data_IF_417126248236
#
_entry.id   IF_417126248236
#
_cell.length_a   1.000
_cell.length_b   1.000
_cell.length_c   1.000
_cell.angle_alpha   90.00
_cell.angle_beta   90.00
_cell.angle_gamma   90.00
#
_symmetry.space_group_name_H-M   'P 1'
#
loop_
_entity.id
_entity.type
_entity.pdbx_description
1 polymer ?
#
# COMPACT_ATOMS: atom_id res chain seq x y z
N UNK A 1 16.47 29.15 -7.00
CA UNK A 1 17.83 29.71 -6.31
C UNK A 1 17.44 30.00 -5.02
N UNK A 2 17.41 28.98 -4.03
CA UNK A 2 17.35 29.60 -2.60
C UNK A 2 17.74 28.24 -2.05
N UNK A 3 19.08 28.81 -1.34
CA UNK A 3 19.86 28.41 -0.89
C UNK A 3 19.45 27.75 0.80
N UNK A 4 19.22 26.84 1.49
CA UNK A 4 18.97 26.72 2.75
C UNK A 4 20.10 25.65 2.90
N UNK A 5 21.58 26.62 3.66
CA UNK A 5 22.53 25.48 4.12
C UNK A 5 21.68 25.52 6.35
N UNK A 6 21.31 24.49 6.76
CA UNK A 6 21.37 24.16 7.74
C UNK A 6 21.07 22.48 8.05
N UNK A 7 22.96 22.39 8.08
CA UNK A 7 22.70 20.74 8.93
C UNK A 7 21.90 19.62 8.43
N UNK A 8 22.92 19.09 7.76
CA UNK A 8 23.00 17.40 7.20
C UNK A 8 21.51 16.80 7.39
N UNK A 9 20.68 17.04 6.92
CA UNK A 9 19.42 16.71 6.34
C UNK A 9 19.54 14.43 5.67
N UNK A 10 19.21 14.18 6.51
CA UNK A 10 18.58 12.52 6.25
C UNK A 10 17.98 12.74 4.65
N UNK A 11 18.87 11.86 3.84
CA UNK A 11 18.40 11.73 2.21
C UNK A 11 18.25 10.58 2.52
N UNK A 12 16.72 9.91 2.81
CA UNK A 12 16.70 8.48 2.09
C UNK A 12 16.13 8.49 0.75
N UNK A 13 17.65 7.68 -0.06
CA UNK A 13 17.64 8.02 -1.02
C UNK A 13 16.93 6.04 -1.76
N UNK A 14 15.82 5.97 -2.29
CA UNK A 14 15.62 4.29 -2.22
C UNK A 14 16.17 3.94 -3.57
N UNK A 15 16.90 3.44 -3.85
CA UNK A 15 17.45 3.06 -5.22
C UNK A 15 16.75 1.68 -5.67
N UNK A 16 16.39 1.11 -6.57
CA UNK A 16 15.69 0.22 -6.47
C UNK A 16 15.67 -0.19 -8.29
N UNK A 17 15.76 -1.56 -8.20
CA UNK A 17 16.19 -1.96 -9.82
C UNK A 17 14.96 -3.11 -9.86
N UNK A 18 13.92 -3.57 -10.63
CA UNK A 18 12.75 -4.56 -10.42
C UNK A 18 12.50 -5.19 -11.80
N UNK A 19 13.39 -6.49 -11.94
CA UNK A 19 12.94 -6.89 -13.08
C UNK A 19 12.37 -8.55 -12.48
N UNK A 20 11.85 -9.06 -13.32
CA UNK A 20 10.96 -10.52 -13.58
C UNK A 20 11.33 -11.09 -14.71
N UNK A 21 11.53 -11.87 -14.28
CA UNK A 21 12.02 -13.54 -15.21
C UNK A 21 10.63 -14.52 -15.31
N UNK A 22 10.05 -14.37 -16.53
CA UNK A 22 8.89 -15.44 -16.96
C UNK A 22 9.42 -16.57 -17.25
N UNK A 23 9.00 -18.03 -16.27
CA UNK A 23 9.14 -19.26 -17.38
C UNK A 23 8.16 -19.58 -17.38
N UNK A 24 7.18 -19.93 -18.60
CA UNK A 24 6.03 -20.22 -18.45
C UNK A 24 5.86 -22.30 -18.29
N UNK A 25 4.98 -22.48 -17.76
CA UNK A 25 5.36 -24.08 -18.04
C UNK A 25 4.94 -24.71 -19.32
N UNK A 26 5.13 -25.84 -19.49
CA UNK A 26 5.30 -26.24 -20.84
C UNK A 26 3.63 -27.14 -20.55
N UNK A 27 2.88 -27.01 -21.27
CA UNK A 27 1.58 -27.95 -21.26
C UNK A 27 0.66 -27.86 -22.69
N UNK A 28 -0.12 -29.24 -22.39
CA UNK A 28 -0.97 -28.93 -23.93
C UNK A 28 -1.82 -27.91 -24.35
N UNK A 29 -1.87 -27.27 -23.03
CA UNK A 29 -2.86 -25.38 -23.38
C UNK A 29 -1.95 -24.53 -23.54
N UNK A 30 -0.71 -24.65 -22.95
CA UNK A 30 -0.11 -23.40 -23.39
C UNK A 30 1.27 -23.63 -24.74
N UNK A 31 0.97 -24.89 -25.05
CA UNK A 31 1.57 -25.27 -26.12
C UNK A 31 0.47 -24.48 -27.45
N UNK A 32 -0.71 -25.58 -27.05
CA UNK A 32 -1.59 -24.88 -28.01
C UNK A 32 -1.98 -23.56 -28.07
N UNK A 33 -1.80 -22.85 -27.30
CA UNK A 33 -2.21 -21.24 -27.17
C UNK A 33 -0.87 -20.69 -28.67
N UNK A 34 0.60 -20.98 -27.79
CA UNK A 34 1.63 -20.75 -28.91
C UNK A 34 1.40 -20.52 -30.32
N UNK A 35 0.64 -22.22 -30.60
CA UNK A 35 0.18 -22.21 -31.99
C UNK A 35 -0.83 -21.86 -32.59
N UNK A 36 -1.75 -21.07 -31.85
CA UNK A 36 -2.78 -20.40 -32.29
C UNK A 36 -2.23 -19.08 -32.70
N UNK A 37 -1.16 -18.54 -31.55
CA UNK A 37 -1.29 -16.98 -31.90
C UNK A 37 0.36 -17.16 -32.47
N UNK A 38 0.84 -18.13 -32.81
CA UNK A 38 2.71 -18.12 -33.65
C UNK A 38 3.48 -17.79 -32.81
N UNK A 39 3.73 -17.69 -31.65
CA UNK A 39 4.47 -17.00 -30.49
C UNK A 39 4.99 -17.93 -29.74
N UNK A 40 6.24 -18.52 -29.18
CA UNK A 40 7.43 -19.46 -28.50
C UNK A 40 7.39 -18.95 -27.46
N UNK A 41 6.89 -19.78 -26.77
CA UNK A 41 7.21 -20.36 -24.87
C UNK A 41 8.39 -20.57 -24.54
N UNK A 42 8.93 -18.96 -24.63
CA UNK A 42 10.56 -18.73 -24.10
C UNK A 42 10.58 -17.75 -22.74
N UNK A 43 11.45 -17.85 -21.92
CA UNK A 43 11.79 -17.06 -20.71
C UNK A 43 11.94 -15.78 -21.33
N UNK A 44 11.16 -15.10 -20.39
CA UNK A 44 11.56 -13.08 -21.02
C UNK A 44 11.42 -12.71 -19.96
N UNK A 45 12.58 -11.60 -19.84
CA UNK A 45 12.66 -10.74 -19.17
C UNK A 45 11.60 -10.04 -19.39
N UNK A 46 11.17 -9.12 -17.67
CA UNK A 46 10.08 -7.79 -17.83
C UNK A 46 10.92 -7.09 -16.85
N UNK A 47 11.68 -5.86 -17.45
CA UNK A 47 12.06 -4.88 -16.70
C UNK A 47 11.11 -4.01 -16.50
N UNK A 48 10.70 -4.07 -14.77
CA UNK A 48 9.93 -3.05 -14.38
C UNK A 48 10.33 -1.37 -14.18
N UNK A 49 11.67 -1.65 -13.36
CA UNK A 49 12.73 -0.45 -12.83
C UNK A 49 13.93 -0.85 -13.30
N UNK A 50 14.48 0.16 -13.85
CA UNK A 50 15.47 0.33 -14.18
C UNK A 50 16.60 1.52 -13.53
N UNK A 51 17.19 0.91 -12.45
CA UNK A 51 18.00 1.61 -11.42
C UNK A 51 17.38 3.00 -11.05
N UNK A 52 16.05 3.01 -10.73
CA UNK A 52 15.56 4.64 -10.53
C UNK A 52 15.88 4.74 -8.94
N UNK A 53 16.21 6.04 -8.94
CA UNK A 53 16.07 6.63 -7.80
C UNK A 53 15.02 7.48 -7.34
N UNK A 54 14.69 7.35 -6.11
CA UNK A 54 13.72 8.10 -5.71
C UNK A 54 13.96 8.66 -4.36
N UNK A 55 13.66 9.71 -4.29
CA UNK A 55 14.01 10.73 -2.50
C UNK A 55 12.83 11.24 -1.88
N UNK A 56 12.21 10.53 -0.37
CA UNK A 56 11.22 10.68 0.12
C UNK A 56 12.18 11.34 1.35
N UNK A 57 11.10 12.06 1.68
CA UNK A 57 11.32 12.90 2.96
C UNK A 57 10.64 12.63 4.75
N UNK A 58 10.68 12.59 5.55
CA UNK A 58 9.21 12.75 6.34
C UNK A 58 8.43 13.80 6.56
N UNK A 59 7.58 13.56 6.44
CA UNK A 59 6.01 14.31 5.99
C UNK A 59 5.34 14.85 4.53
N UNK A 60 6.29 14.15 3.46
CA UNK A 60 5.34 14.16 2.21
C UNK A 60 4.72 13.04 1.82
N UNK A 61 3.91 14.05 1.02
CA UNK A 61 2.25 13.42 0.60
C UNK A 61 3.46 12.71 -0.63
N UNK A 62 3.20 11.38 -0.86
CA UNK A 62 3.93 10.53 -2.44
C UNK A 62 2.45 9.89 -2.85
N UNK A 63 1.77 10.76 -4.30
CA UNK A 63 1.36 10.11 -5.02
C UNK A 63 1.88 9.12 -6.34
N UNK A 64 1.53 7.74 -6.22
CA UNK A 64 1.88 6.95 -6.92
C UNK A 64 0.79 6.68 -8.84
N UNK A 65 1.27 7.01 -9.26
CA UNK A 65 0.47 6.76 -10.66
C UNK A 65 1.55 6.20 -12.08
N UNK A 66 0.00 5.80 -12.86
CA UNK A 66 0.90 4.96 -13.97
C UNK A 66 -0.62 3.90 -14.51
N UNK A 67 -0.33 3.29 -15.70
CA UNK A 67 -0.75 2.55 -16.12
C UNK A 67 -1.08 0.73 -15.28
N UNK A 68 -1.79 0.08 -15.60
CA UNK A 68 -2.26 -1.14 -14.46
C UNK A 68 -1.12 -2.39 -15.07
N UNK A 69 -0.73 -2.81 -14.26
CA UNK A 69 0.32 -3.72 -14.19
C UNK A 69 2.15 -2.96 -14.21
N UNK A 70 1.96 -1.60 -14.51
CA UNK A 70 3.52 -1.20 -14.48
C UNK A 70 3.47 -1.40 -13.07
N UNK A 71 3.74 -1.91 -12.58
CA UNK A 71 4.50 -2.38 -10.90
C UNK A 71 4.18 -1.58 -9.87
N UNK A 72 3.47 -0.72 -10.04
CA UNK A 72 2.96 0.36 -8.82
C UNK A 72 2.64 -0.33 -7.40
N UNK A 73 2.27 -1.06 -7.38
CA UNK A 73 1.64 -2.02 -6.06
C UNK A 73 3.28 -2.97 -5.55
N UNK A 74 4.25 -3.24 -6.68
CA UNK A 74 5.76 -3.48 -6.04
C UNK A 74 6.64 -2.54 -5.67
N UNK A 75 6.37 -1.29 -6.03
CA UNK A 75 7.00 -0.19 -5.90
C UNK A 75 6.60 0.18 -4.97
N UNK A 76 5.30 0.45 -4.10
CA UNK A 76 4.88 0.66 -3.06
C UNK A 76 5.33 -0.39 -1.39
N UNK A 77 5.06 -1.52 -2.20
CA UNK A 77 5.81 -2.46 -1.27
C UNK A 77 7.23 -2.34 -1.20
N UNK A 78 8.53 -1.92 -1.87
CA UNK A 78 10.16 -1.56 -1.66
C UNK A 78 9.77 -0.11 -0.85
N UNK A 79 9.26 0.50 -1.29
CA UNK A 79 9.00 1.84 -0.41
C UNK A 79 9.05 1.75 1.11
N UNK A 80 7.62 1.18 1.50
CA UNK A 80 7.32 0.27 2.81
C UNK A 80 8.84 -0.52 3.39
N UNK A 81 9.04 -0.84 2.90
CA UNK A 81 10.54 -1.93 3.31
C UNK A 81 11.28 -1.25 3.36
N UNK A 82 11.57 -0.06 2.71
CA UNK A 82 12.97 0.73 3.04
C UNK A 82 12.61 1.58 3.77
N UNK A 83 11.57 2.33 4.37
CA UNK A 83 11.00 3.59 4.98
C UNK A 83 11.11 2.51 6.44
N UNK A 84 10.44 1.59 6.54
CA UNK A 84 10.90 0.54 7.54
C UNK A 84 12.23 0.97 8.12
N UNK A 85 12.94 1.17 7.61
CA UNK A 85 14.41 0.66 7.75
C UNK A 85 15.23 2.27 8.80
N UNK A 86 14.38 3.50 8.66
CA UNK A 86 14.61 4.83 8.74
C UNK A 86 13.60 4.74 10.18
N UNK A 87 14.13 5.36 11.41
CA UNK A 87 13.54 5.80 12.62
C UNK A 87 12.85 7.21 12.49
N UNK A 88 13.39 7.80 11.60
CA UNK A 88 12.89 9.05 11.12
C UNK A 88 11.43 8.94 10.61
N UNK A 89 11.00 8.47 9.79
CA UNK A 89 9.43 8.20 9.58
C UNK A 89 8.63 7.70 10.64
N UNK A 90 9.41 6.79 11.92
CA UNK A 90 8.59 6.69 12.93
C UNK A 90 7.67 4.94 12.41
N UNK A 91 6.51 4.86 13.25
CA UNK A 91 5.65 3.81 12.95
C UNK A 91 4.82 3.91 11.47
N UNK A 92 5.67 2.78 10.57
CA UNK A 92 4.49 2.71 9.13
C UNK A 92 3.41 1.83 9.39
N UNK A 93 2.43 2.13 9.32
CA UNK A 93 0.95 1.52 8.91
C UNK A 93 0.71 1.36 8.28
N UNK A 94 0.22 0.15 7.25
CA UNK A 94 -0.10 -0.15 5.93
C UNK A 94 -1.99 -0.59 6.23
N UNK A 95 -2.59 -0.83 5.26
CA UNK A 95 -4.36 -0.96 5.00
C UNK A 95 -4.24 -2.44 5.39
N UNK A 96 -3.44 -3.41 5.43
CA UNK A 96 -2.77 -4.58 5.87
C UNK A 96 -2.91 -4.56 8.10
N UNK A 97 -2.18 -4.06 7.90
CA UNK A 97 -1.87 -3.97 9.28
C UNK A 97 -2.98 -3.54 10.10
N UNK A 98 -3.92 -2.34 9.47
CA UNK A 98 -5.08 -1.48 10.08
C UNK A 98 -5.99 -3.13 9.97
N UNK A 99 -6.44 -4.06 8.80
CA UNK A 99 -7.11 -4.95 8.61
C UNK A 99 -6.64 -6.25 9.70
N UNK A 100 -5.19 -6.24 9.86
CA UNK A 100 -5.33 -6.96 10.82
C UNK A 100 -5.71 -7.32 12.21
N UNK A 101 -5.64 -6.07 12.61
CA UNK A 101 -6.12 -5.11 13.97
C UNK A 101 -7.03 -4.92 14.44
N UNK A 102 -8.63 -5.63 13.56
CA UNK A 102 -9.86 -5.23 13.65
C UNK A 102 -10.16 -6.70 13.94
N UNK A 103 -11.07 -6.74 14.92
CA UNK A 103 -11.30 -8.07 15.98
C UNK A 103 -13.33 -7.82 15.69
N UNK A 104 -13.75 -8.53 16.46
CA UNK A 104 -15.01 -9.00 16.96
C UNK A 104 -15.95 -8.26 17.74
N UNK A 105 -15.69 -7.07 17.78
CA UNK A 105 -16.26 -5.73 18.78
C UNK A 105 -16.67 -5.12 18.27
N UNK A 106 -18.11 -4.04 19.06
CA UNK A 106 -18.45 -2.92 18.02
C UNK A 106 -17.21 -2.02 17.39
N UNK A 107 -17.52 -1.20 16.74
CA UNK A 107 -16.89 -0.38 16.14
C UNK A 107 -16.34 0.42 17.18
N UNK A 108 -16.92 0.98 17.92
CA UNK A 108 -16.51 2.17 18.62
C UNK A 108 -15.53 1.91 20.30
N UNK A 109 -15.76 0.48 19.96
CA UNK A 109 -14.85 -0.29 21.36
C UNK A 109 -12.67 -0.46 20.74
N UNK A 110 -13.03 -0.54 19.29
CA UNK A 110 -11.61 -1.06 18.46
C UNK A 110 -10.98 0.45 18.23
N UNK A 111 -11.53 1.92 18.66
CA UNK A 111 -10.48 2.74 17.87
C UNK A 111 -10.51 4.04 19.40
N UNK A 112 -9.79 4.85 19.49
CA UNK A 112 -9.63 6.07 20.33
C UNK A 112 -9.21 5.37 21.77
N UNK A 113 -8.59 6.26 22.20
CA UNK A 113 -8.43 6.47 23.80
C UNK A 113 -9.31 5.93 24.49
N UNK A 114 -10.31 6.48 24.18
CA UNK A 114 -11.53 6.81 25.37
C UNK A 114 -12.80 7.03 24.15
N UNK A 115 -14.04 6.78 25.07
CA UNK A 115 -15.64 7.33 24.05
C UNK A 115 -15.99 8.32 23.92
N UNK A 116 -15.21 9.66 24.32
CA UNK A 116 -15.61 10.62 23.42
C UNK A 116 -14.31 11.13 22.38
N UNK A 117 -13.52 10.26 22.35
CA UNK A 117 -11.79 9.99 21.29
C UNK A 117 -12.84 9.25 20.03
N UNK A 118 -13.47 8.02 20.84
CA UNK A 118 -14.17 7.49 19.64
C UNK A 118 -14.93 7.92 18.83
N UNK A 119 -15.78 8.48 19.68
CA UNK A 119 -17.25 8.99 19.22
C UNK A 119 -16.27 10.21 17.66
N UNK A 120 -15.29 11.12 18.20
CA UNK A 120 -14.68 12.20 17.31
C UNK A 120 -14.46 11.45 16.08
N UNK A 121 -13.94 10.45 16.19
CA UNK A 121 -12.90 9.58 15.04
C UNK A 121 -13.88 9.23 14.16
N UNK A 122 -14.44 8.65 15.04
CA UNK A 122 -15.69 7.92 13.74
C UNK A 122 -16.70 8.94 13.15
N UNK A 123 -17.03 10.20 13.96
CA UNK A 123 -17.64 11.53 13.55
C UNK A 123 -17.36 11.71 12.36
N UNK A 124 -15.68 12.15 12.60
CA UNK A 124 -15.04 12.65 11.11
C UNK A 124 -14.61 11.54 9.70
N UNK A 125 -15.05 10.30 10.30
CA UNK A 125 -14.83 9.62 8.84
C UNK A 125 -16.37 9.61 8.41
N UNK A 126 -17.52 9.77 8.73
CA UNK A 126 -18.86 9.56 8.63
C UNK A 126 -19.86 9.02 9.58
N UNK A 127 -18.88 8.09 10.65
CA UNK A 127 -19.71 7.15 11.05
C UNK A 127 -20.54 6.86 12.26
N UNK A 128 -21.42 8.80 12.08
CA UNK A 128 -21.77 9.69 13.02
C UNK A 128 -23.32 8.78 13.75
N UNK A 129 -23.40 7.76 13.35
CA UNK A 129 -25.08 7.34 13.91
C UNK A 129 -24.82 6.20 15.26
N UNK A 130 -25.29 6.09 16.03
CA UNK A 130 -25.49 5.54 17.16
C UNK A 130 -25.27 4.53 17.07
N UNK A 131 -26.13 3.84 16.62
CA UNK A 131 -26.49 2.55 16.24
C UNK A 131 -25.09 2.06 15.25
N UNK A 132 -24.69 2.24 14.43
CA UNK A 132 -24.02 2.38 13.57
C UNK A 132 -22.18 1.71 14.61
N UNK A 133 -21.91 3.09 15.18
CA UNK A 133 -21.15 2.58 16.07
C UNK A 133 -21.20 1.60 17.07
N UNK A 134 -22.20 0.98 17.34
CA UNK A 134 -22.72 -0.35 17.91
C UNK A 134 -22.33 -1.75 17.82
N UNK A 135 -22.20 -1.51 15.91
CA UNK A 135 -22.04 -2.71 15.30
C UNK A 135 -20.65 -3.05 15.20
N UNK A 136 -20.50 -4.08 14.78
CA UNK A 136 -19.00 -4.97 14.69
C UNK A 136 -18.68 -4.77 13.02
N UNK A 137 -17.39 -4.68 12.64
CA UNK A 137 -17.04 -4.54 11.59
C UNK A 137 -17.37 -5.39 10.40
N UNK A 138 -17.79 -6.76 10.34
CA UNK A 138 -17.84 -7.44 9.38
C UNK A 138 -19.82 -6.89 9.04
N UNK A 139 -20.22 -6.65 10.30
CA UNK A 139 -22.05 -5.82 10.02
C UNK A 139 -22.62 -4.63 9.34
N UNK A 140 -20.87 -3.69 8.84
CA UNK A 140 -21.01 -2.37 8.29
C UNK A 140 -20.73 -2.66 6.29
N UNK A 141 -21.60 -1.83 6.23
CA UNK A 141 -21.48 -2.13 4.22
C UNK A 141 -20.02 -1.73 3.66
N UNK A 142 -19.57 -2.35 2.45
CA UNK A 142 -18.15 -1.97 1.88
C UNK A 142 -17.74 -0.57 2.48
N UNK A 143 -18.69 0.44 2.01
CA UNK A 143 -18.17 2.03 1.72
C UNK A 143 -18.31 2.32 3.44
N UNK A 144 -18.97 2.11 4.11
CA UNK A 144 -18.10 2.03 5.94
C UNK A 144 -17.52 1.45 6.08
N UNK A 145 -17.25 0.15 6.14
CA UNK A 145 -15.66 -0.48 6.17
C UNK A 145 -14.65 -0.04 5.62
N UNK A 146 -14.76 0.88 4.41
CA UNK A 146 -13.59 1.37 3.73
C UNK A 146 -13.51 2.77 4.76
N UNK A 147 -14.25 3.48 5.19
CA UNK A 147 -14.64 4.87 5.90
C UNK A 147 -13.73 4.16 7.40
N UNK A 148 -14.43 3.03 7.65
CA UNK A 148 -13.62 2.44 9.34
C UNK A 148 -11.90 2.34 9.15
N UNK A 149 -11.33 1.70 7.79
CA UNK A 149 -10.29 1.71 7.44
C UNK A 149 -9.13 2.79 7.42
N UNK A 150 -9.55 3.64 6.81
CA UNK A 150 -8.78 5.13 6.47
C UNK A 150 -8.75 5.94 7.48
#
# INVERSE_FOLDING_TARGET
MRIYLSNKLCETILKTDLRFITNPSINERTTKLADIFGIDIDEHEFVIYDNISIEILPKDIVYITGESGGGKSQLLKIIIDELKKHEEFGNIITDKDVLSSINNKPIIEQIGSDVSNAIRILSIVGLNEAYLMLRRYDELSDGQKYRFTI
#
